data_IF_101952005158
#
_entry.id   IF_101952005158
#
_cell.length_a   1.000
_cell.length_b   1.000
_cell.length_c   1.000
_cell.angle_alpha   90.00
_cell.angle_beta   90.00
_cell.angle_gamma   90.00
#
_symmetry.space_group_name_H-M   'P 1'
#
loop_
_entity.id
_entity.type
_entity.pdbx_description
1 polymer ?
#
# COMPACT_ATOMS: atom_id res chain seq x y z
N UNK A 1 -4.09 25.50 -13.61
CA UNK A 1 -4.35 24.81 -11.73
C UNK A 1 -4.05 23.12 -12.26
N UNK A 2 -3.10 22.47 -12.85
CA UNK A 2 -3.42 21.04 -13.65
C UNK A 2 -2.68 20.22 -12.49
N UNK A 3 -2.50 20.29 -11.46
CA UNK A 3 -1.85 19.72 -10.13
C UNK A 3 -3.58 18.72 -10.00
N UNK A 4 -4.35 18.60 -10.50
CA UNK A 4 -5.44 17.88 -10.07
C UNK A 4 -6.18 16.37 -10.74
N UNK A 5 -5.66 15.84 -11.94
CA UNK A 5 -5.97 14.84 -12.33
C UNK A 5 -5.14 13.58 -11.98
N UNK A 6 -3.44 13.89 -12.44
CA UNK A 6 -3.27 12.66 -12.37
C UNK A 6 -2.37 12.27 -10.82
N UNK A 7 -2.66 13.29 -10.04
CA UNK A 7 -2.79 13.14 -8.31
C UNK A 7 -4.06 12.36 -7.64
N UNK A 8 -5.10 13.07 -8.72
CA UNK A 8 -6.51 12.42 -8.04
C UNK A 8 -6.70 10.48 -8.25
N UNK A 9 -6.18 10.44 -9.64
CA UNK A 9 -6.55 9.34 -9.78
C UNK A 9 -5.07 8.04 -9.22
N UNK A 10 -3.94 8.98 -8.47
CA UNK A 10 -2.98 8.19 -7.88
C UNK A 10 -3.74 7.88 -6.36
N UNK A 11 -4.04 8.74 -5.30
CA UNK A 11 -4.40 8.98 -4.32
C UNK A 11 -6.27 8.45 -3.80
N UNK A 12 -7.22 8.62 -4.77
CA UNK A 12 -8.74 8.73 -4.58
C UNK A 12 -8.95 7.54 -5.70
N UNK A 13 -8.80 7.27 -6.14
CA UNK A 13 -9.17 6.30 -7.43
C UNK A 13 -8.62 4.53 -7.94
N UNK A 14 -8.83 4.24 -8.67
CA UNK A 14 -8.88 2.53 -9.23
C UNK A 14 -7.00 3.01 -9.92
N UNK A 15 -6.28 2.21 -9.11
CA UNK A 15 -4.87 2.71 -10.43
C UNK A 15 -4.78 1.80 -11.48
N UNK A 16 -4.36 2.05 -12.41
CA UNK A 16 -4.10 0.84 -13.57
C UNK A 16 -2.96 0.49 -13.53
N UNK A 17 -3.70 -1.06 -13.39
CA UNK A 17 -2.81 -2.53 -13.69
C UNK A 17 -1.23 -2.36 -14.50
N UNK A 18 -1.46 -1.09 -15.43
CA UNK A 18 -0.32 -1.06 -16.69
C UNK A 18 0.65 -0.40 -15.60
N UNK A 19 1.03 0.04 -14.41
CA UNK A 19 1.98 1.16 -14.05
C UNK A 19 3.05 0.88 -12.74
N UNK A 20 3.43 -0.64 -13.40
CA UNK A 20 4.74 -1.26 -12.96
C UNK A 20 5.71 -0.08 -13.60
N UNK A 21 4.83 0.65 -13.63
CA UNK A 21 6.70 1.56 -14.68
C UNK A 21 7.47 2.20 -13.68
N UNK A 22 9.21 2.66 -14.46
CA UNK A 22 10.46 2.91 -13.41
C UNK A 22 10.23 4.29 -12.64
N UNK A 23 9.03 5.42 -13.22
CA UNK A 23 8.65 6.46 -13.05
C UNK A 23 7.58 6.55 -11.47
N UNK A 24 7.08 5.45 -10.84
CA UNK A 24 6.14 5.91 -9.91
C UNK A 24 6.60 6.02 -8.39
N UNK A 25 8.26 5.70 -8.39
CA UNK A 25 8.52 6.15 -7.48
C UNK A 25 9.18 7.67 -7.40
N UNK A 26 9.37 8.14 -8.42
CA UNK A 26 9.55 9.39 -8.63
C UNK A 26 8.92 10.53 -8.13
N UNK A 27 7.51 9.58 -9.00
CA UNK A 27 6.13 10.30 -9.14
C UNK A 27 5.93 10.25 -7.24
N UNK A 28 5.90 9.82 -6.48
CA UNK A 28 5.60 9.49 -4.71
C UNK A 28 6.68 10.91 -4.15
N UNK A 29 7.59 10.69 -4.38
CA UNK A 29 9.25 11.98 -4.01
C UNK A 29 8.51 13.37 -4.57
N UNK A 30 7.87 13.58 -5.96
CA UNK A 30 7.48 14.76 -6.46
C UNK A 30 6.26 15.04 -5.64
N UNK A 31 5.53 14.28 -4.72
CA UNK A 31 4.19 14.40 -3.72
C UNK A 31 4.64 14.27 -2.89
N UNK A 32 6.02 14.50 -2.46
CA UNK A 32 6.39 14.53 -0.79
C UNK A 32 6.23 13.56 0.10
N UNK A 33 6.49 12.28 -0.85
CA UNK A 33 6.57 10.83 0.01
C UNK A 33 7.65 10.73 0.18
N UNK A 34 7.89 10.14 1.73
CA UNK A 34 8.97 9.75 2.43
C UNK A 34 9.04 8.56 1.76
N UNK A 35 10.63 8.29 1.86
CA UNK A 35 10.92 6.62 1.57
C UNK A 35 11.27 6.21 3.05
N UNK A 36 10.74 5.31 3.86
CA UNK A 36 11.24 4.72 4.74
C UNK A 36 12.22 3.33 4.42
N UNK A 37 13.18 3.30 5.64
CA UNK A 37 14.20 2.68 5.76
C UNK A 37 13.80 1.80 6.81
N UNK A 38 13.50 0.38 6.40
CA UNK A 38 12.94 -0.82 7.08
C UNK A 38 14.15 -1.56 7.62
N UNK A 39 14.35 -2.24 8.57
CA UNK A 39 15.31 -2.94 9.31
C UNK A 39 14.85 -4.83 8.36
N UNK A 40 15.46 -5.22 8.73
CA UNK A 40 15.40 -6.57 8.22
C UNK A 40 14.28 -7.68 8.93
N UNK A 41 13.85 -7.36 9.86
CA UNK A 41 13.04 -7.15 11.08
C UNK A 41 11.71 -7.11 10.56
N UNK A 42 11.64 -5.77 10.28
CA UNK A 42 10.26 -4.82 9.64
C UNK A 42 9.99 -5.45 8.31
N UNK A 43 11.27 -6.10 7.88
CA UNK A 43 10.87 -6.42 6.41
C UNK A 43 9.78 -8.14 6.25
N UNK A 44 10.41 -8.66 7.30
CA UNK A 44 10.30 -10.17 7.44
C UNK A 44 8.75 -10.18 7.99
N UNK A 45 8.45 -8.57 8.52
CA UNK A 45 7.27 -9.14 9.23
C UNK A 45 5.91 -8.46 9.16
N UNK A 46 6.50 -7.32 7.61
CA UNK A 46 5.81 -6.97 6.22
C UNK A 46 4.90 -8.25 5.34
N UNK A 47 6.38 -9.05 5.11
CA UNK A 47 6.69 -10.15 4.27
C UNK A 47 5.15 -10.81 4.63
N UNK A 48 5.31 -10.99 6.05
CA UNK A 48 4.34 -12.43 6.59
C UNK A 48 2.70 -11.38 6.50
N UNK A 49 2.81 -10.52 6.86
CA UNK A 49 1.38 -9.42 6.32
C UNK A 49 0.80 -9.28 4.75
N UNK A 50 1.72 -9.54 4.31
CA UNK A 50 1.64 -9.52 2.76
C UNK A 50 1.30 -11.26 1.54
N UNK A 51 2.10 -12.47 2.57
CA UNK A 51 1.48 -13.74 2.44
C UNK A 51 0.28 -14.05 2.33
N UNK A 52 0.13 -14.56 1.79
CA UNK A 52 -1.53 -15.56 1.50
C UNK A 52 -1.52 -15.96 2.19
N UNK A 53 -3.54 -15.47 2.95
CA UNK A 53 -3.63 -16.49 3.91
C UNK A 53 -4.63 -16.64 3.80
N UNK A 54 -5.42 -17.85 4.10
CA UNK A 54 -6.71 -18.37 4.23
C UNK A 54 -7.95 -17.59 5.24
N UNK A 55 -8.31 -16.24 5.33
CA UNK A 55 -8.95 -15.33 5.82
C UNK A 55 -10.45 -14.57 4.44
N UNK A 56 -10.86 -15.12 5.25
CA UNK A 56 -12.51 -13.86 4.21
C UNK A 56 -12.42 -12.74 5.02
N UNK A 57 -12.01 -12.13 4.29
CA UNK A 57 -12.56 -10.08 5.22
C UNK A 57 -13.55 -9.42 4.69
N UNK A 58 -14.52 -9.60 5.58
CA UNK A 58 -16.07 -9.65 4.61
C UNK A 58 -16.36 -7.92 5.48
N UNK A 59 -15.45 -7.13 6.10
CA UNK A 59 -15.57 -5.87 6.63
C UNK A 59 -14.80 -4.77 5.79
N UNK A 60 -15.49 -3.85 5.19
CA UNK A 60 -14.84 -2.84 4.75
C UNK A 60 -15.79 -1.31 5.09
N UNK A 61 -15.79 -0.48 5.63
CA UNK A 61 -16.13 1.05 5.93
C UNK A 61 -16.20 1.07 4.85
N UNK A 62 -17.53 2.14 4.55
CA UNK A 62 -17.97 3.42 2.97
C UNK A 62 -17.46 4.65 3.39
N UNK A 63 -15.92 4.70 3.17
CA UNK A 63 -15.21 5.90 3.56
C UNK A 63 -14.63 6.04 2.28
N UNK A 64 -14.12 7.30 2.07
CA UNK A 64 -13.07 7.78 1.12
C UNK A 64 -11.73 7.53 0.95
N UNK A 65 -10.97 6.69 0.09
CA UNK A 65 -9.66 5.86 0.71
C UNK A 65 -8.85 7.04 0.60
N UNK A 66 -7.76 7.50 1.68
CA UNK A 66 -6.96 8.21 1.53
C UNK A 66 -5.55 7.14 1.10
N UNK A 67 -4.93 7.01 0.28
CA UNK A 67 -3.82 5.85 0.21
C UNK A 67 -2.79 6.66 0.33
N UNK A 68 -2.43 7.11 1.91
CA UNK A 68 -1.10 7.75 2.64
C UNK A 68 -0.01 6.88 2.63
N UNK A 69 -0.62 5.28 2.35
CA UNK A 69 0.64 5.01 2.52
C UNK A 69 0.78 4.03 1.29
N UNK A 70 2.00 3.60 1.10
CA UNK A 70 2.50 3.09 -0.63
C UNK A 70 3.82 1.76 -0.29
N UNK A 71 3.43 0.61 -0.47
CA UNK A 71 4.20 0.02 -0.34
C UNK A 71 4.90 -0.42 -1.90
N UNK A 72 6.34 -0.85 -1.96
CA UNK A 72 6.73 -1.09 -3.83
C UNK A 72 7.43 -2.27 -3.17
N UNK A 73 6.92 -3.27 -4.16
CA UNK A 73 7.80 -4.42 -4.25
C UNK A 73 8.41 -5.10 -5.54
N UNK A 74 9.84 -4.89 -4.89
CA UNK A 74 10.92 -5.04 -5.94
C UNK A 74 11.34 -6.72 -6.08
N UNK A 75 12.17 -7.22 -7.22
CA UNK A 75 12.72 -8.49 -7.47
C UNK A 75 14.11 -7.80 -8.52
N UNK A 76 14.83 -7.87 -7.34
CA UNK A 76 16.48 -7.74 -8.26
C UNK A 76 16.40 -6.47 -9.00
N UNK A 77 15.66 -5.31 -8.36
CA UNK A 77 15.58 -3.68 -8.72
C UNK A 77 14.40 -3.39 -9.73
N UNK A 78 13.78 -4.47 -9.59
CA UNK A 78 12.56 -4.22 -10.51
C UNK A 78 11.16 -4.32 -9.50
N UNK A 79 10.16 -3.37 -10.31
CA UNK A 79 9.21 -3.26 -8.85
C UNK A 79 8.20 -4.62 -9.79
N UNK A 80 7.67 -5.24 -9.09
CA UNK A 80 6.97 -6.31 -8.90
C UNK A 80 5.58 -5.87 -8.55
N UNK A 81 5.62 -5.68 -7.62
CA UNK A 81 4.43 -5.07 -7.14
C UNK A 81 3.89 -3.79 -6.51
N UNK A 82 2.94 -3.02 -6.37
CA UNK A 82 2.57 -2.18 -5.62
C UNK A 82 1.60 -2.03 -4.50
N UNK A 83 1.40 -1.71 -3.14
CA UNK A 83 0.15 -2.19 -2.38
C UNK A 83 -0.10 -1.13 -2.13
N UNK A 84 -0.82 -0.27 -2.22
CA UNK A 84 -1.57 1.32 -1.18
C UNK A 84 -2.57 0.80 -0.62
N UNK A 85 -2.22 1.16 0.47
CA UNK A 85 -3.19 0.84 2.30
C UNK A 85 -4.01 2.49 2.37
N UNK A 86 -5.14 2.50 2.63
CA UNK A 86 -5.78 3.97 3.29
C UNK A 86 -5.83 3.09 5.48
N UNK A 87 -4.66 3.09 6.12
CA UNK A 87 -4.76 2.95 7.54
C UNK A 87 -6.57 2.94 8.38
N UNK A 88 -6.90 4.12 8.05
CA UNK A 88 -8.57 5.25 8.72
C UNK A 88 -9.52 3.98 8.19
N UNK A 89 -9.51 3.56 7.10
CA UNK A 89 -10.84 2.70 6.66
C UNK A 89 -10.81 1.11 6.31
N UNK A 90 -9.58 0.91 6.39
CA UNK A 90 -8.96 -0.35 6.11
C UNK A 90 -8.85 -1.12 4.29
N UNK A 91 -9.03 -0.05 3.48
CA UNK A 91 -9.46 -0.04 2.07
C UNK A 91 -8.07 -0.26 1.59
N UNK A 92 -7.56 -1.07 0.91
CA UNK A 92 -6.09 -1.36 -0.06
C UNK A 92 -6.78 -1.60 -1.35
N UNK A 93 -4.83 -0.96 -2.21
CA UNK A 93 -5.42 -2.00 -4.05
C UNK A 93 -4.01 -2.39 -3.50
N UNK A 94 -4.25 -3.70 -4.68
CA UNK A 94 -2.53 -4.14 -4.72
C UNK A 94 -2.71 -5.10 -6.11
N UNK A 95 -1.47 -4.44 -6.70
CA UNK A 95 -1.17 -4.87 -8.05
C UNK A 95 0.09 -5.75 -7.87
N UNK A 96 0.28 -6.29 -9.42
CA UNK A 96 1.16 -7.34 -9.25
C UNK A 96 1.38 -8.61 -8.74
N UNK A 97 -0.16 -9.19 -7.97
CA UNK A 97 -0.32 -10.30 -7.84
C UNK A 97 -0.95 -11.15 -8.86
N UNK A 98 -0.80 -11.81 -8.56
CA UNK A 98 -1.25 -13.12 -9.18
C UNK A 98 -2.13 -14.41 -8.35
N UNK A 99 -2.50 -13.79 -7.42
CA UNK A 99 -3.69 -14.32 -6.66
C UNK A 99 -4.55 -13.41 -6.27
N UNK A 100 -5.63 -13.83 -5.87
CA UNK A 100 -6.94 -13.03 -5.22
C UNK A 100 -6.24 -12.82 -4.12
N UNK A 101 -6.38 -11.01 -3.84
CA UNK A 101 -6.00 -10.14 -2.97
C UNK A 101 -7.16 -9.25 -2.33
N UNK A 102 -8.77 -10.62 -2.78
CA UNK A 102 -9.77 -9.81 -1.94
C UNK A 102 -9.78 -9.91 -0.27
N UNK A 103 -9.64 -11.17 -0.30
CA UNK A 103 -8.97 -11.38 1.24
C UNK A 103 -7.65 -10.95 2.43
N UNK A 104 -6.90 -9.59 1.64
CA UNK A 104 -6.18 -9.50 2.20
C UNK A 104 -6.58 -7.77 3.14
N UNK A 105 -5.97 -7.92 4.46
CA UNK A 105 -5.94 -6.63 4.97
C UNK A 105 -7.09 -6.88 6.11
N UNK A 106 -7.02 -7.81 7.24
CA UNK A 106 -7.30 -8.34 8.58
C UNK A 106 -7.29 -6.67 9.36
N UNK A 107 -7.88 -6.52 9.97
CA UNK A 107 -7.74 -5.30 10.98
C UNK A 107 -6.79 -5.47 11.51
N UNK A 108 -6.38 -6.87 12.48
CA UNK A 108 -5.66 -6.87 13.29
C UNK A 108 -4.19 -6.43 12.18
N UNK A 109 -4.35 -7.03 11.08
CA UNK A 109 -2.79 -7.11 10.20
C UNK A 109 -2.57 -5.73 9.93
N UNK A 110 -3.53 -4.79 9.58
CA UNK A 110 -3.41 -3.62 9.03
C UNK A 110 -3.05 -2.73 10.25
N UNK A 111 -3.34 -3.16 11.50
CA UNK A 111 -2.84 -2.30 12.38
C UNK A 111 -1.41 -2.61 13.18
N UNK A 112 -1.33 -3.37 13.09
CA UNK A 112 0.61 -4.42 12.71
C UNK A 112 1.02 -3.80 12.09
N UNK A 113 0.85 -3.78 10.91
CA UNK A 113 1.55 -3.61 9.76
C UNK A 113 1.61 -1.36 10.01
N UNK A 114 0.51 -1.16 10.58
CA UNK A 114 0.79 0.62 10.46
C UNK A 114 1.63 0.86 11.80
N UNK A 115 1.60 0.16 13.11
CA UNK A 115 2.65 -0.09 13.50
C UNK A 115 3.98 0.06 13.10
N UNK A 116 3.96 -1.10 12.40
CA UNK A 116 5.51 -1.15 12.16
C UNK A 116 6.17 -0.03 11.48
N UNK A 117 4.83 0.73 10.26
CA UNK A 117 5.68 1.61 9.53
C UNK A 117 5.58 3.27 10.00
N UNK A 118 5.20 3.00 11.28
CA UNK A 118 4.41 4.56 11.88
C UNK A 118 4.41 4.34 13.34
N UNK A 119 5.91 3.88 13.71
CA UNK A 119 5.94 3.53 15.32
C UNK A 119 5.89 4.84 16.45
N UNK A 120 5.69 6.00 15.95
CA UNK A 120 5.36 7.20 16.49
C UNK A 120 3.85 7.77 16.74
N UNK A 121 3.42 7.38 16.05
CA UNK A 121 1.87 7.71 15.43
C UNK A 121 1.02 7.03 16.65
N UNK A 122 1.47 7.32 18.35
CA UNK A 122 -0.06 7.14 19.51
C UNK A 122 -0.40 8.04 19.35
N UNK A 123 -2.03 7.69 19.13
CA UNK A 123 -3.16 8.61 18.91
C UNK A 123 -2.84 9.13 20.82
#
# INVERSE_FOLDING_TARGET
>A
MYKKKEFSSFFYGYYPETILNKNFENLLLKYSYKKSKLSSKQEKEIENIFSEKDSLQTDGYACIAEYRDVFIFKKKEKTVGIAKICFKCGRFQITGSKLDTSGFGLWNELDRLKNIVRPNSKT
#
